data_IF_203431072735
#
_entry.id   IF_203431072735
#
_cell.length_a   1.000
_cell.length_b   1.000
_cell.length_c   1.000
_cell.angle_alpha   90.00
_cell.angle_beta   90.00
_cell.angle_gamma   90.00
#
_symmetry.space_group_name_H-M   'P 1'
#
loop_
_entity.id
_entity.type
_entity.pdbx_description
1 polymer ?
#
# COMPACT_ATOMS: atom_id res chain seq x y z
N UNK A 1 36.62 3.60 -1.75
CA UNK A 1 35.85 5.02 -0.86
C UNK A 1 35.03 5.55 -2.35
N UNK A 2 33.93 5.41 -1.99
CA UNK A 2 32.85 6.01 -2.81
C UNK A 2 32.04 7.05 -1.74
N UNK A 3 31.48 7.93 -2.10
CA UNK A 3 31.38 9.06 -1.17
C UNK A 3 29.48 8.74 -0.51
N UNK A 4 29.41 8.90 0.02
CA UNK A 4 28.18 9.03 0.78
C UNK A 4 27.04 10.56 0.45
N UNK A 5 26.41 10.57 -0.50
CA UNK A 5 25.93 11.63 -0.89
C UNK A 5 24.15 11.42 -0.01
N UNK A 6 24.83 12.17 1.38
CA UNK A 6 23.37 12.90 2.10
C UNK A 6 22.99 14.01 1.29
N UNK A 7 21.86 14.15 1.60
CA UNK A 7 21.33 15.40 0.72
C UNK A 7 21.02 16.35 1.99
N UNK A 8 21.71 17.34 1.63
CA UNK A 8 21.44 18.67 2.90
C UNK A 8 20.27 19.43 2.72
N UNK A 9 20.14 19.97 3.80
CA UNK A 9 18.49 20.60 4.00
C UNK A 9 18.03 21.72 3.23
N UNK A 10 19.12 22.48 2.70
CA UNK A 10 19.24 23.80 1.90
C UNK A 10 18.69 23.51 0.28
N UNK A 11 18.83 21.93 -0.36
CA UNK A 11 18.24 21.59 -1.87
C UNK A 11 16.88 21.52 -1.51
N UNK A 12 15.74 21.77 -0.16
CA UNK A 12 14.44 21.38 -0.23
C UNK A 12 13.99 23.00 -0.27
N UNK A 13 14.83 23.94 -0.27
CA UNK A 13 14.22 25.54 0.02
C UNK A 13 13.81 26.03 -1.32
N UNK A 14 14.79 25.60 -2.13
CA UNK A 14 14.51 26.76 -3.74
C UNK A 14 13.73 25.93 -4.32
N UNK A 15 13.19 24.36 -4.24
CA UNK A 15 12.42 24.06 -5.29
C UNK A 15 10.81 24.64 -4.81
N UNK A 16 10.88 25.10 -4.24
CA UNK A 16 9.24 26.01 -3.88
C UNK A 16 9.22 27.73 -4.74
N UNK A 17 10.61 27.47 -5.44
CA UNK A 17 10.32 29.01 -6.17
C UNK A 17 10.32 28.90 -7.49
N UNK A 18 10.16 27.52 -8.08
CA UNK A 18 10.37 27.46 -9.64
C UNK A 18 9.41 26.16 -10.50
N UNK A 19 7.72 26.85 -9.83
CA UNK A 19 6.60 26.12 -10.41
C UNK A 19 5.38 27.11 -11.18
N UNK A 20 6.06 28.45 -11.61
CA UNK A 20 5.70 29.15 -12.49
C UNK A 20 6.71 28.84 -13.74
N UNK A 21 5.74 28.36 -14.54
CA UNK A 21 6.29 28.61 -16.42
C UNK A 21 6.93 27.39 -16.55
N UNK A 22 6.25 26.23 -17.21
CA UNK A 22 6.26 25.53 -18.10
C UNK A 22 5.08 24.31 -18.88
N UNK A 23 3.74 24.90 -19.45
CA UNK A 23 2.98 23.94 -20.30
C UNK A 23 4.01 22.87 -20.87
N UNK A 24 3.79 21.87 -20.44
CA UNK A 24 4.31 20.26 -21.51
C UNK A 24 3.13 19.42 -22.03
N UNK A 25 3.21 19.67 -23.56
CA UNK A 25 1.88 19.10 -23.76
C UNK A 25 1.09 17.84 -23.72
N UNK A 26 0.12 17.71 -24.35
CA UNK A 26 -0.83 16.54 -23.87
C UNK A 26 -0.83 15.45 -25.29
N UNK A 27 0.20 14.66 -24.94
CA UNK A 27 0.33 13.52 -25.81
C UNK A 27 0.74 12.62 -25.05
N UNK A 28 0.44 11.62 -24.36
CA UNK A 28 0.83 10.59 -23.50
C UNK A 28 0.10 9.54 -22.26
N UNK A 29 -0.98 10.80 -21.52
CA UNK A 29 -1.53 10.23 -20.25
C UNK A 29 -2.48 9.27 -20.97
N UNK A 30 -3.26 8.55 -22.39
CA UNK A 30 -4.30 8.04 -22.42
C UNK A 30 -4.10 6.78 -21.54
N UNK A 31 -2.96 6.06 -20.53
CA UNK A 31 -3.63 5.03 -20.43
C UNK A 31 -3.43 4.96 -19.28
N UNK A 32 -3.22 5.61 -18.14
CA UNK A 32 -3.00 5.77 -16.92
C UNK A 32 -4.40 6.45 -15.75
N UNK A 33 -5.61 6.14 -16.33
CA UNK A 33 -6.67 6.69 -16.27
C UNK A 33 -7.87 6.11 -15.81
N UNK A 34 -7.36 4.76 -15.78
CA UNK A 34 -8.40 3.73 -16.09
C UNK A 34 -8.51 2.25 -14.35
N UNK A 35 -7.93 2.93 -13.48
CA UNK A 35 -7.99 2.57 -12.26
C UNK A 35 -9.22 3.09 -11.09
N UNK A 36 -10.06 2.21 -11.03
CA UNK A 36 -10.99 3.01 -10.08
C UNK A 36 -10.59 2.73 -8.99
N UNK A 37 -11.11 3.85 -7.95
CA UNK A 37 -10.40 3.36 -6.48
C UNK A 37 -11.86 2.94 -5.82
N UNK A 38 -12.02 1.67 -6.50
CA UNK A 38 -13.07 0.87 -6.00
C UNK A 38 -12.43 0.38 -4.22
N UNK A 39 -12.80 1.10 -2.97
CA UNK A 39 -12.92 1.18 -1.79
C UNK A 39 -14.18 -0.12 -0.79
N UNK A 40 -13.93 -1.53 -1.62
CA UNK A 40 -14.70 -2.76 -1.17
C UNK A 40 -14.61 -2.80 0.50
N UNK A 41 -15.17 -2.04 1.52
CA UNK A 41 -16.04 -2.71 2.69
C UNK A 41 -16.68 -3.96 2.31
N UNK A 42 -15.84 -5.08 3.23
CA UNK A 42 -16.31 -6.24 3.22
C UNK A 42 -18.02 -5.73 3.77
N UNK A 43 -18.76 -4.93 3.62
CA UNK A 43 -20.04 -5.00 4.14
C UNK A 43 -21.22 -5.28 3.07
N UNK A 44 -21.54 -5.98 2.57
CA UNK A 44 -22.84 -6.51 1.96
C UNK A 44 -23.88 -5.35 2.75
N UNK A 45 -24.39 -4.95 1.99
CA UNK A 45 -25.41 -3.70 2.66
C UNK A 45 -26.70 -4.21 2.77
N UNK A 46 -27.40 -6.24 3.55
CA UNK A 46 -28.42 -6.22 3.91
C UNK A 46 -28.28 -7.52 4.49
N UNK A 47 -27.28 -6.83 5.80
CA UNK A 47 -28.24 -7.24 7.09
C UNK A 47 -26.83 -6.45 8.14
N UNK A 48 -27.27 -5.88 9.18
CA UNK A 48 -26.47 -4.75 10.45
C UNK A 48 -26.79 -5.71 11.52
N UNK A 49 -26.45 -6.52 11.73
CA UNK A 49 -26.37 -7.40 13.19
C UNK A 49 -25.61 -6.30 13.82
N UNK A 50 -25.81 -6.02 15.16
CA UNK A 50 -24.66 -5.01 16.34
C UNK A 50 -23.54 -6.33 16.86
N UNK A 51 -23.15 -7.41 16.20
CA UNK A 51 -22.54 -8.42 16.79
C UNK A 51 -21.19 -8.49 15.18
N UNK A 52 -21.09 -7.86 13.93
CA UNK A 52 -20.23 -8.31 13.42
C UNK A 52 -18.82 -7.80 13.38
N UNK A 53 -18.04 -8.83 13.36
CA UNK A 53 -16.75 -9.28 13.68
C UNK A 53 -15.77 -7.69 12.73
N UNK A 54 -15.66 -6.66 13.18
CA UNK A 54 -15.11 -5.77 12.08
C UNK A 54 -13.68 -6.27 11.74
N UNK A 55 -14.41 -6.65 10.43
CA UNK A 55 -13.16 -7.10 9.06
C UNK A 55 -11.95 -7.37 9.44
N UNK A 56 -11.11 -7.92 10.18
CA UNK A 56 -10.08 -8.53 9.93
C UNK A 56 -8.77 -8.04 9.41
N UNK A 57 -9.50 -8.13 7.98
CA UNK A 57 -8.59 -7.41 6.85
C UNK A 57 -9.55 -6.03 5.77
N UNK A 58 -8.71 -5.72 5.10
CA UNK A 58 -9.24 -4.51 3.75
C UNK A 58 -8.76 -4.76 2.32
N UNK A 59 -9.25 -4.20 1.57
CA UNK A 59 -8.04 -3.97 0.18
C UNK A 59 -8.59 -2.65 -0.07
N UNK A 60 -7.21 -2.05 0.01
CA UNK A 60 -7.22 -0.56 -0.52
C UNK A 60 -6.40 -0.30 -1.51
N UNK A 61 -6.72 0.04 -3.06
CA UNK A 61 -5.96 0.00 -4.36
C UNK A 61 -5.09 -1.45 -4.37
N UNK A 62 -3.75 -1.06 -4.36
CA UNK A 62 -2.87 -2.74 -4.12
C UNK A 62 -2.39 -3.21 -3.09
N UNK A 63 -2.95 -2.82 -2.18
CA UNK A 63 -2.73 -2.65 -0.86
C UNK A 63 -3.65 -3.94 -0.16
N UNK A 64 -3.39 -5.02 0.39
CA UNK A 64 -4.26 -5.74 1.79
C UNK A 64 -3.85 -5.21 3.30
N UNK A 65 -4.51 -4.76 3.59
CA UNK A 65 -4.33 -4.12 5.04
C UNK A 65 -5.18 -5.49 5.96
N UNK A 66 -4.16 -5.84 7.00
CA UNK A 66 -4.73 -6.63 8.06
C UNK A 66 -4.50 -5.86 9.15
N UNK A 67 -5.90 -5.94 9.99
CA UNK A 67 -6.02 -5.17 11.51
C UNK A 67 -6.26 -6.53 12.70
N UNK A 68 -5.42 -6.01 13.63
CA UNK A 68 -5.45 -6.80 14.70
C UNK A 68 -6.54 -6.83 15.46
N UNK A 69 -7.06 -7.30 16.28
CA UNK A 69 -8.18 -6.85 17.59
C UNK A 69 -7.93 -6.19 17.88
N UNK A 70 -9.05 -4.89 18.59
CA UNK A 70 -9.12 -4.08 19.42
C UNK A 70 -8.41 -2.76 18.41
N UNK A 71 -7.99 -2.66 17.29
CA UNK A 71 -7.53 -1.50 16.41
C UNK A 71 -9.42 -0.54 15.94
N UNK A 72 -9.31 0.55 16.94
CA UNK A 72 -10.32 1.21 16.63
C UNK A 72 -11.50 1.46 15.42
N UNK A 73 -12.17 1.59 15.59
CA UNK A 73 -13.14 1.72 13.88
C UNK A 73 -12.40 2.68 13.04
N UNK A 74 -12.42 4.46 14.03
CA UNK A 74 -11.44 5.26 13.58
C UNK A 74 -10.13 4.91 13.07
N UNK A 75 -9.10 4.17 13.47
CA UNK A 75 -7.74 3.94 13.74
C UNK A 75 -8.03 3.01 11.93
N UNK A 76 -8.81 2.12 11.66
CA UNK A 76 -8.87 1.87 10.63
C UNK A 76 -9.34 2.81 9.47
N UNK A 77 -10.34 3.27 9.46
CA UNK A 77 -10.24 4.62 8.39
C UNK A 77 -9.47 4.88 8.00
N UNK A 78 -8.56 5.79 9.27
CA UNK A 78 -7.32 6.52 8.96
C UNK A 78 -6.48 5.86 8.25
N UNK A 79 -6.16 4.67 8.51
CA UNK A 79 -5.27 3.81 8.04
C UNK A 79 -5.67 3.69 6.07
N UNK A 80 -6.77 3.21 6.19
CA UNK A 80 -7.36 2.96 4.90
C UNK A 80 -7.48 4.49 4.29
N UNK A 81 -7.63 5.30 4.76
CA UNK A 81 -7.85 7.02 3.79
C UNK A 81 -6.18 7.23 3.85
N UNK A 82 -5.58 6.86 4.24
CA UNK A 82 -3.73 6.98 4.12
C UNK A 82 -3.29 6.62 3.07
N UNK A 83 -3.41 4.97 2.97
CA UNK A 83 -2.88 4.49 1.89
C UNK A 83 -3.48 5.05 0.43
N UNK A 84 -5.12 4.87 0.86
CA UNK A 84 -5.74 5.44 -0.49
C UNK A 84 -5.22 6.53 -1.17
N UNK A 85 -4.82 7.38 -0.41
CA UNK A 85 -4.63 8.89 -0.31
C UNK A 85 -3.05 9.16 -1.36
N UNK A 86 -1.98 8.22 -0.54
CA UNK A 86 -0.98 8.59 -0.72
C UNK A 86 -0.64 7.37 -2.52
N UNK A 87 -1.76 6.25 -2.42
CA UNK A 87 -1.69 5.55 -3.64
C UNK A 87 -1.93 6.72 -4.61
N UNK A 88 -2.99 6.91 -4.72
CA UNK A 88 -3.57 7.75 -5.31
C UNK A 88 -2.67 9.08 -6.24
N UNK A 89 -1.91 9.25 -5.47
CA UNK A 89 -0.78 10.60 -5.42
C UNK A 89 0.44 10.50 -5.97
N UNK A 90 0.58 9.05 -5.41
CA UNK A 90 2.20 8.24 -6.87
C UNK A 90 1.51 7.98 -7.76
N UNK A 91 0.28 7.24 -7.49
CA UNK A 91 -0.48 7.27 -9.30
C UNK A 91 -0.55 7.79 -10.45
N UNK A 92 -0.45 9.31 -9.70
CA UNK A 92 -0.35 10.66 -10.89
C UNK A 92 0.88 10.81 -11.06
N UNK A 93 1.96 10.79 -10.15
CA UNK A 93 3.19 11.58 -10.31
C UNK A 93 3.89 10.33 -10.89
N UNK A 94 3.78 9.23 -10.60
CA UNK A 94 4.80 8.08 -11.41
C UNK A 94 3.92 6.62 -11.74
N UNK A 95 4.59 6.26 -13.20
CA UNK A 95 4.08 4.83 -13.28
C UNK A 95 4.60 3.67 -12.33
N UNK A 96 3.97 2.80 -11.58
CA UNK A 96 4.50 1.71 -10.67
C UNK A 96 5.12 0.70 -11.33
N UNK A 97 5.37 0.26 -12.54
CA UNK A 97 5.42 -0.48 -13.50
C UNK A 97 7.00 0.02 -13.92
N UNK A 98 7.15 0.98 -14.33
CA UNK A 98 8.42 1.74 -15.14
C UNK A 98 8.96 2.53 -13.97
N UNK A 99 8.63 3.39 -13.18
CA UNK A 99 9.14 4.12 -12.40
C UNK A 99 8.81 3.64 -10.73
N UNK A 100 9.00 2.21 -10.52
CA UNK A 100 8.67 1.67 -9.02
C UNK A 100 9.54 2.51 -7.81
N UNK A 101 10.90 2.58 -7.99
CA UNK A 101 11.41 3.60 -6.94
C UNK A 101 11.16 4.81 -6.51
N UNK A 102 10.71 5.96 -7.86
CA UNK A 102 10.17 6.86 -7.26
C UNK A 102 8.97 6.76 -7.05
N UNK A 103 8.06 6.51 -7.37
CA UNK A 103 6.42 5.84 -6.99
C UNK A 103 6.50 5.48 -5.32
N UNK A 104 7.43 4.65 -5.07
CA UNK A 104 7.44 4.45 -3.54
C UNK A 104 8.21 5.61 -2.57
N UNK A 105 8.65 6.02 -3.36
CA UNK A 105 9.37 7.24 -2.74
C UNK A 105 8.49 8.69 -2.62
N UNK A 106 7.44 8.79 -3.68
CA UNK A 106 6.32 9.90 -3.63
C UNK A 106 5.14 9.12 -2.59
N UNK A 107 5.21 7.17 -2.39
CA UNK A 107 4.25 7.49 -1.66
C UNK A 107 4.46 7.50 0.07
N UNK A 108 5.82 6.95 0.22
CA UNK A 108 6.29 7.57 1.81
C UNK A 108 6.81 8.75 1.91
N UNK A 109 6.74 9.47 1.35
CA UNK A 109 6.80 11.17 1.09
C UNK A 109 5.13 11.77 1.98
N UNK A 110 4.26 11.25 0.86
CA UNK A 110 2.59 11.31 1.40
C UNK A 110 2.24 11.15 2.68
N UNK A 111 2.63 10.03 2.84
CA UNK A 111 2.12 8.96 4.43
C UNK A 111 3.05 10.50 5.21
N UNK A 112 4.06 10.41 4.91
CA UNK A 112 4.72 11.33 5.39
C UNK A 112 4.36 12.52 6.14
N UNK A 113 4.05 13.05 5.32
CA UNK A 113 3.08 14.30 5.29
C UNK A 113 1.72 14.48 5.87
N UNK A 114 0.75 13.16 5.71
CA UNK A 114 -0.26 12.93 6.43
C UNK A 114 -0.32 12.43 7.82
N UNK A 115 0.83 12.25 8.38
CA UNK A 115 1.15 11.86 9.29
C UNK A 115 2.01 10.32 10.08
N UNK A 116 1.98 10.16 9.64
CA UNK A 116 3.32 8.62 9.26
C UNK A 116 4.62 9.01 9.43
N UNK A 117 5.32 8.18 10.61
CA UNK A 117 6.61 8.54 10.78
C UNK A 117 7.01 7.11 10.39
N UNK A 118 8.24 6.65 9.49
CA UNK A 118 8.77 5.44 9.24
C UNK A 118 9.65 5.44 10.39
N UNK A 119 9.84 4.16 10.99
CA UNK A 119 10.99 3.49 11.94
C UNK A 119 11.81 2.69 11.28
N UNK A 120 11.73 2.57 9.97
CA UNK A 120 12.27 1.30 9.05
C UNK A 120 11.92 1.41 7.57
N UNK A 121 13.23 1.87 6.62
CA UNK A 121 12.48 1.93 5.67
C UNK A 121 13.57 1.04 4.71
N UNK A 122 13.36 0.13 3.90
CA UNK A 122 14.31 -0.38 3.01
C UNK A 122 13.62 -1.11 1.83
N UNK A 123 13.74 -0.36 0.67
CA UNK A 123 13.83 -1.06 -0.98
C UNK A 123 14.84 -1.67 -1.46
N UNK A 124 14.76 -2.74 -2.11
CA UNK A 124 16.00 -3.44 -2.64
C UNK A 124 15.28 -5.13 -3.74
N UNK A 125 16.85 -5.26 -4.35
CA UNK A 125 16.11 -6.15 -5.09
C UNK A 125 15.87 -7.19 -4.38
N UNK A 126 14.58 -8.36 -4.77
CA UNK A 126 14.41 -9.49 -4.17
C UNK A 126 14.90 -10.99 -5.00
N UNK A 127 15.83 -12.04 -4.49
CA UNK A 127 15.93 -12.89 -4.90
C UNK A 127 14.86 -13.93 -3.91
N UNK A 128 14.12 -14.69 -4.44
CA UNK A 128 13.45 -15.62 -3.68
C UNK A 128 14.11 -16.74 -3.42
N UNK A 129 14.46 -17.83 -2.24
CA UNK A 129 15.22 -18.22 -1.54
C UNK A 129 15.38 -19.73 -2.05
N UNK A 130 13.76 -19.72 -2.68
CA UNK A 130 13.35 -21.19 -2.65
C UNK A 130 13.41 -21.81 -4.19
N UNK A 131 13.46 -22.93 -4.95
CA UNK A 131 13.19 -22.96 -6.13
C UNK A 131 11.25 -22.74 -6.87
N UNK A 132 10.37 -23.16 -6.01
CA UNK A 132 9.02 -22.72 -6.49
C UNK A 132 9.12 -21.99 -4.81
N UNK A 133 8.03 -21.17 -5.46
CA UNK A 133 7.08 -20.03 -4.40
C UNK A 133 6.03 -19.23 -4.84
N UNK A 134 5.19 -18.93 -3.92
CA UNK A 134 4.42 -18.08 -4.68
C UNK A 134 4.56 -16.76 -3.79
N UNK A 135 3.72 -15.68 -4.92
CA UNK A 135 3.82 -14.62 -4.52
C UNK A 135 3.23 -13.85 -2.85
N UNK A 136 2.28 -14.24 -2.80
CA UNK A 136 1.61 -14.25 -0.98
C UNK A 136 2.86 -14.70 -0.05
N UNK A 137 3.22 -16.25 -0.15
CA UNK A 137 4.52 -16.33 0.74
C UNK A 137 5.89 -15.37 0.42
N UNK A 138 5.69 -14.73 -0.68
CA UNK A 138 7.15 -13.98 -0.91
C UNK A 138 6.48 -12.67 -0.06
N UNK A 139 5.56 -13.03 -0.33
CA UNK A 139 4.94 -10.98 0.22
C UNK A 139 5.07 -11.08 2.07
N UNK A 140 4.34 -12.42 2.96
CA UNK A 140 4.60 -12.65 4.10
C UNK A 140 6.26 -12.78 4.54
N UNK A 141 6.84 -13.43 3.87
CA UNK A 141 8.26 -13.49 3.74
C UNK A 141 9.01 -12.16 3.96
N UNK A 142 8.51 -10.67 3.52
CA UNK A 142 8.74 -9.46 3.58
C UNK A 142 7.99 -9.13 4.35
N UNK A 143 6.85 -9.23 4.57
CA UNK A 143 6.57 -8.70 5.96
C UNK A 143 7.04 -9.23 7.12
N UNK A 144 7.52 -10.22 7.58
CA UNK A 144 7.68 -11.32 8.68
C UNK A 144 9.59 -10.18 8.86
N UNK A 145 10.10 -10.21 7.54
CA UNK A 145 11.30 -9.21 7.62
C UNK A 145 10.87 -7.73 8.15
N UNK A 146 10.02 -7.17 7.85
CA UNK A 146 9.78 -5.88 8.45
C UNK A 146 9.29 -5.65 9.88
N UNK A 147 8.54 -7.11 10.29
CA UNK A 147 8.34 -7.32 11.32
C UNK A 147 9.25 -7.28 12.38
N UNK A 148 9.96 -8.48 12.19
CA UNK A 148 11.49 -8.21 12.90
C UNK A 148 12.24 -6.91 12.63
N UNK A 149 12.60 -6.24 12.22
CA UNK A 149 13.04 -5.14 12.07
C UNK A 149 12.36 -3.58 12.52
N UNK A 150 11.34 -3.71 13.34
CA UNK A 150 10.16 -3.21 14.42
C UNK A 150 10.65 -2.86 15.21
N UNK A 151 11.44 -4.20 15.86
CA UNK A 151 12.16 -4.43 17.29
C UNK A 151 10.64 -4.59 18.50
N UNK A 152 9.15 -4.98 17.61
CA UNK A 152 8.63 -4.99 18.55
C UNK A 152 8.76 -6.08 19.82
N UNK A 153 7.39 -6.22 20.89
CA UNK A 153 7.29 -7.45 21.52
C UNK A 153 6.91 -8.17 21.18
N UNK A 154 7.86 -9.60 21.82
CA UNK A 154 7.56 -10.97 20.80
C UNK A 154 6.05 -11.60 20.40
N UNK A 155 5.22 -11.49 21.36
CA UNK A 155 3.79 -11.01 21.38
C UNK A 155 2.88 -10.55 20.07
N UNK A 156 3.63 -9.59 20.55
CA UNK A 156 2.79 -8.07 19.11
C UNK A 156 3.24 -8.59 17.67
N UNK A 157 4.58 -9.08 17.35
CA UNK A 157 5.01 -9.43 16.16
C UNK A 157 4.27 -10.60 15.94
N UNK A 158 4.59 -11.38 16.44
CA UNK A 158 3.42 -12.93 16.47
C UNK A 158 2.21 -12.84 15.90
N UNK A 159 1.29 -11.42 16.57
CA UNK A 159 -0.02 -11.04 16.07
C UNK A 159 -0.04 -10.47 14.89
N UNK A 160 0.53 -9.50 14.81
CA UNK A 160 0.71 -9.11 13.43
C UNK A 160 1.14 -10.34 12.36
N UNK A 161 2.48 -10.62 12.35
CA UNK A 161 2.34 -11.99 11.25
C UNK A 161 0.73 -12.49 11.06
N UNK A 162 0.25 -13.14 11.96
CA UNK A 162 -0.91 -14.01 12.54
C UNK A 162 -2.27 -13.36 11.64
N UNK A 163 -2.21 -12.25 12.09
CA UNK A 163 -3.48 -11.46 11.52
C UNK A 163 -3.05 -11.10 9.86
N UNK A 164 -1.62 -11.04 9.29
CA UNK A 164 -1.53 -10.71 7.40
C UNK A 164 -1.87 -12.44 7.04
N UNK A 165 -1.41 -13.18 7.90
CA UNK A 165 -1.75 -14.51 7.34
C UNK A 165 -2.95 -14.36 7.39
N UNK A 166 -3.84 -14.30 8.07
CA UNK A 166 -5.40 -14.97 8.21
C UNK A 166 -6.21 -13.65 7.57
N UNK A 167 -5.70 -12.99 7.21
CA UNK A 167 -6.33 -11.94 6.09
C UNK A 167 -6.04 -12.53 4.70
N UNK A 168 -4.66 -12.77 4.24
CA UNK A 168 -4.31 -13.72 2.90
C UNK A 168 -5.43 -14.48 2.71
N UNK A 169 -5.33 -15.86 4.01
CA UNK A 169 -6.40 -17.01 4.04
C UNK A 169 -7.84 -16.56 3.63
N UNK A 170 -8.17 -15.74 4.26
CA UNK A 170 -9.45 -15.13 3.70
C UNK A 170 -10.09 -14.08 2.87
N UNK A 171 -9.10 -13.19 2.19
CA UNK A 171 -8.51 -12.82 0.60
C UNK A 171 -8.69 -14.23 -0.24
N UNK A 172 -8.30 -15.40 -0.43
CA UNK A 172 -8.30 -16.39 -1.08
C UNK A 172 -9.48 -17.39 -1.06
N UNK A 173 -10.64 -16.93 -0.13
CA UNK A 173 -11.53 -17.79 0.04
C UNK A 173 -12.63 -16.50 -0.54
N UNK A 174 -12.54 -15.62 -0.54
CA UNK A 174 -13.58 -14.25 -1.14
C UNK A 174 -12.81 -13.62 -2.52
N UNK A 175 -13.98 -14.51 -3.41
CA UNK A 175 -13.78 -14.14 -4.72
C UNK A 175 -13.92 -12.50 -5.41
N UNK A 176 -14.82 -11.83 -4.71
CA UNK A 176 -14.93 -10.65 -4.77
C UNK A 176 -13.86 -9.73 -4.64
N UNK A 177 -13.34 -9.90 -3.39
CA UNK A 177 -12.57 -8.99 -2.73
C UNK A 177 -10.93 -9.48 -3.35
N UNK A 178 -10.79 -10.74 -4.17
CA UNK A 178 -9.44 -11.36 -4.38
C UNK A 178 -9.86 -10.77 -6.06
N UNK A 179 -10.65 -11.09 -6.77
CA UNK A 179 -10.90 -10.20 -7.68
C UNK A 179 -10.43 -8.60 -8.06
N UNK A 180 -10.91 -7.81 -6.83
CA UNK A 180 -10.67 -6.41 -6.91
C UNK A 180 -8.80 -6.31 -7.02
N UNK A 181 -8.47 -7.18 -5.62
CA UNK A 181 -6.96 -7.00 -5.21
C UNK A 181 -6.13 -6.87 -6.54
N UNK A 182 -6.58 -8.35 -7.64
CA UNK A 182 -5.67 -8.80 -8.37
C UNK A 182 -5.69 -7.55 -9.73
N UNK A 183 -7.00 -7.16 -9.92
CA UNK A 183 -7.38 -5.87 -10.81
C UNK A 183 -6.40 -4.89 -10.41
N UNK A 184 -6.10 -4.18 -9.26
CA UNK A 184 -5.55 -3.15 -8.43
C UNK A 184 -3.76 -3.77 -8.42
N UNK A 185 -3.36 -5.05 -8.41
CA UNK A 185 -2.07 -5.60 -8.32
C UNK A 185 -1.76 -5.49 -9.94
N UNK A 186 -2.07 -6.14 -10.72
CA UNK A 186 -2.13 -6.43 -12.05
C UNK A 186 -1.05 -5.42 -13.06
N UNK A 187 0.13 -5.25 -13.05
CA UNK A 187 0.53 -4.57 -13.92
C UNK A 187 0.69 -5.27 -15.64
N UNK A 188 1.35 -4.64 -16.60
CA UNK A 188 1.09 -5.26 -18.03
C UNK A 188 2.05 -6.57 -18.50
N UNK A 189 3.79 -6.24 -17.55
CA UNK A 189 4.34 -7.55 -17.42
C UNK A 189 5.19 -7.46 -15.79
N UNK A 190 3.42 -7.85 -15.26
CA UNK A 190 3.56 -8.42 -13.97
C UNK A 190 2.97 -7.94 -12.68
N UNK A 191 3.19 -7.23 -11.69
CA UNK A 191 2.23 -6.83 -10.65
C UNK A 191 3.16 -6.26 -9.41
N UNK A 192 2.51 -5.27 -9.03
CA UNK A 192 3.08 -4.64 -7.47
C UNK A 192 1.59 -4.64 -6.70
N UNK A 193 2.48 -5.04 -5.52
CA UNK A 193 1.12 -5.43 -4.15
C UNK A 193 2.03 -5.02 -3.04
N UNK A 194 1.53 -4.74 -1.83
CA UNK A 194 1.31 -4.82 -0.94
C UNK A 194 0.51 -5.33 0.25
N UNK A 195 1.09 -6.21 1.54
CA UNK A 195 0.73 -6.18 2.55
C UNK A 195 1.28 -5.93 3.56
N UNK A 196 0.36 -5.51 4.56
CA UNK A 196 0.16 -4.55 5.74
C UNK A 196 -0.33 -5.23 7.00
N UNK A 197 0.27 -4.83 8.15
CA UNK A 197 -0.57 -5.55 9.54
C UNK A 197 -0.30 -4.32 10.33
N UNK A 198 -1.62 -4.47 11.00
CA UNK A 198 -1.74 -3.13 11.90
C UNK A 198 -1.87 -3.08 13.48
N UNK A 199 -1.46 -2.67 14.30
CA UNK A 199 -1.79 -2.87 15.94
C UNK A 199 -2.25 -1.56 16.28
N UNK A 200 -2.72 -1.47 17.30
CA UNK A 200 -3.09 -0.16 18.09
C UNK A 200 -2.78 -0.45 19.56
N UNK A 201 -1.96 0.22 20.26
CA UNK A 201 -1.45 -0.25 21.41
C UNK A 201 -2.64 0.59 22.42
N UNK A 202 -2.32 0.42 24.02
CA UNK A 202 -3.61 1.00 24.68
C UNK A 202 -3.17 2.67 24.81
N UNK A 203 -2.44 2.99 24.53
CA UNK A 203 -1.98 4.25 24.13
C UNK A 203 -2.85 5.46 23.13
N UNK A 204 -3.02 4.39 22.33
CA UNK A 204 -3.87 4.76 20.99
C UNK A 204 -2.42 5.01 19.82
N UNK A 205 -1.71 4.49 20.32
CA UNK A 205 -0.85 4.48 19.16
C UNK A 205 -0.89 3.64 18.06
N UNK A 206 -1.14 4.01 16.80
CA UNK A 206 -1.34 2.98 15.52
C UNK A 206 0.07 2.60 15.25
N UNK A 207 0.44 1.31 14.90
CA UNK A 207 1.33 1.05 14.44
C UNK A 207 1.38 -0.47 13.33
N UNK A 208 2.10 0.18 12.19
CA UNK A 208 2.18 -0.61 10.47
C UNK A 208 3.26 -1.17 10.61
N UNK A 209 3.70 -2.50 10.34
CA UNK A 209 4.39 -3.29 9.37
C UNK A 209 3.86 -3.61 8.06
N UNK A 210 4.58 -3.31 6.87
CA UNK A 210 4.30 -3.29 5.11
C UNK A 210 5.56 -4.03 4.93
N UNK A 211 5.42 -5.50 4.20
CA UNK A 211 5.76 -5.63 2.97
C UNK A 211 5.41 -5.29 1.41
N UNK A 212 6.23 -4.83 0.91
CA UNK A 212 5.67 -4.32 -0.51
C UNK A 212 6.54 -5.35 -1.52
N UNK A 213 5.74 -5.85 -2.83
CA UNK A 213 6.49 -6.93 -3.64
C UNK A 213 6.18 -5.99 -4.99
N UNK A 214 6.97 -5.72 -5.74
CA UNK A 214 6.92 -5.60 -7.25
C UNK A 214 7.46 -6.36 -7.94
N UNK A 215 7.28 -7.01 -8.74
CA UNK A 215 7.72 -8.46 -9.76
C UNK A 215 7.35 -8.12 -11.00
N UNK A 216 8.43 -8.41 -11.82
CA UNK A 216 8.10 -8.40 -13.39
C UNK A 216 8.30 -9.88 -14.05
N UNK A 217 7.17 -10.24 -15.38
CA UNK A 217 7.45 -11.46 -15.91
C UNK A 217 7.05 -11.04 -17.08
N UNK A 218 7.07 -12.14 -18.18
CA UNK A 218 6.83 -12.41 -19.30
C UNK A 218 5.80 -13.49 -19.77
N UNK A 219 5.33 -13.86 -18.65
CA UNK A 219 4.47 -14.39 -18.48
C UNK A 219 3.15 -14.01 -18.26
N UNK A 220 1.98 -14.20 -19.12
CA UNK A 220 0.57 -14.30 -19.28
C UNK A 220 -0.22 -15.28 -17.85
N UNK A 221 0.32 -14.16 -16.73
CA UNK A 221 -0.44 -14.70 -15.29
C UNK A 221 -1.67 -14.09 -15.11
N UNK A 222 -2.70 -14.29 -14.63
CA UNK A 222 -3.95 -13.84 -14.10
C UNK A 222 -4.11 -14.32 -12.64
N UNK A 223 -3.49 -14.96 -12.03
CA UNK A 223 -3.67 -14.96 -10.56
C UNK A 223 -2.19 -15.49 -9.64
N UNK A 224 -2.26 -13.52 -9.41
CA UNK A 224 -0.65 -13.10 -9.61
C UNK A 224 -0.23 -13.03 -8.12
N UNK A 225 -0.78 -13.25 -6.94
CA UNK A 225 -0.62 -13.64 -5.90
C UNK A 225 -0.23 -15.12 -5.49
N UNK A 226 -1.31 -15.81 -6.06
CA UNK A 226 -1.32 -17.44 -6.01
C UNK A 226 -0.64 -18.47 -6.85
N UNK A 227 -0.27 -17.97 -7.60
CA UNK A 227 0.66 -18.45 -8.82
C UNK A 227 1.81 -19.63 -8.67
N UNK A 228 2.21 -20.01 -8.66
CA UNK A 228 3.54 -20.87 -8.33
C UNK A 228 4.99 -20.94 -9.32
N UNK A 229 5.07 -20.38 -9.18
CA UNK A 229 6.05 -19.63 -9.53
C UNK A 229 7.66 -20.48 -9.80
N UNK A 230 8.56 -20.75 -11.21
CA UNK A 230 9.55 -21.39 -11.21
C UNK A 230 10.70 -20.13 -11.19
N UNK A 231 12.01 -20.38 -10.42
CA UNK A 231 12.75 -19.74 -10.11
C UNK A 231 13.47 -18.58 -10.99
N UNK A 232 13.51 -19.16 -12.56
CA UNK A 232 14.13 -18.20 -13.69
C UNK A 232 13.78 -17.21 -14.70
N UNK A 233 12.40 -17.06 -14.56
CA UNK A 233 12.16 -15.69 -15.19
C UNK A 233 11.18 -14.44 -14.69
N UNK A 234 11.33 -14.15 -13.30
CA UNK A 234 10.98 -13.36 -12.49
C UNK A 234 11.61 -12.42 -11.85
N UNK A 235 11.30 -11.29 -12.11
CA UNK A 235 12.41 -10.11 -11.48
C UNK A 235 11.59 -9.55 -10.25
N UNK A 236 12.39 -9.32 -8.66
CA UNK A 236 11.22 -9.30 -8.14
C UNK A 236 12.12 -7.96 -7.48
N UNK A 237 11.30 -7.22 -7.01
CA UNK A 237 11.90 -6.09 -5.88
C UNK A 237 10.71 -5.96 -4.51
N UNK A 238 11.65 -5.75 -3.43
CA UNK A 238 10.92 -6.05 -2.09
C UNK A 238 10.85 -4.55 -1.43
N UNK A 239 10.06 -3.87 -0.92
CA UNK A 239 10.10 -2.69 0.00
C UNK A 239 9.39 -3.36 1.37
N UNK A 240 10.22 -3.36 2.70
CA UNK A 240 10.06 -2.85 3.80
C UNK A 240 9.65 -1.68 4.64
N UNK A 241 8.74 -1.60 5.25
CA UNK A 241 8.60 0.02 6.19
C UNK A 241 7.74 -0.73 7.33
N UNK A 242 8.09 -0.06 8.67
CA UNK A 242 7.72 0.12 9.66
C UNK A 242 7.17 1.63 9.63
N UNK A 243 5.93 1.59 9.76
CA UNK A 243 5.23 3.24 10.16
C UNK A 243 4.20 3.32 11.00
N UNK A 244 4.46 4.38 12.30
CA UNK A 244 3.72 5.09 13.44
C UNK A 244 3.19 6.13 13.11
N UNK A 245 2.03 6.14 13.57
CA UNK A 245 0.42 6.96 12.99
C UNK A 245 0.58 7.98 13.97
N UNK A 246 1.47 9.06 13.98
CA UNK A 246 0.69 10.53 15.20
C UNK A 246 -0.46 10.78 14.90
N UNK A 247 -2.06 10.07 15.49
CA UNK A 247 -3.25 10.24 15.47
C UNK A 247 -3.70 11.67 15.81
N UNK A 248 -3.02 12.14 16.41
CA UNK A 248 -2.87 14.04 16.97
C UNK A 248 -2.80 14.44 15.49
N UNK A 249 -1.76 14.59 15.01
CA UNK A 249 -1.25 14.99 13.51
C UNK A 249 -3.18 14.81 12.73
N UNK A 250 -2.79 13.42 12.27
CA UNK A 250 -3.92 13.27 11.31
C UNK A 250 -5.05 13.57 11.56
N UNK A 251 -5.49 13.39 12.61
CA UNK A 251 -6.89 14.11 13.08
C UNK A 251 -6.96 15.63 12.32
N UNK A 252 -5.88 16.42 12.60
CA UNK A 252 -6.14 17.64 12.02
C UNK A 252 -6.53 18.00 10.29
N UNK A 253 -5.37 17.02 9.81
CA UNK A 253 -5.65 16.69 8.10
C UNK A 253 -6.87 16.03 7.76
N UNK A 254 -7.56 15.13 8.38
CA UNK A 254 -8.34 13.97 8.07
C UNK A 254 -9.27 14.78 7.36
N UNK A 255 -10.75 15.20 7.19
CA UNK A 255 -11.30 16.02 7.12
C UNK A 255 -10.80 16.67 5.54
N UNK A 256 -9.51 17.36 5.78
CA UNK A 256 -8.91 17.22 4.38
C UNK A 256 -8.80 16.50 3.02
N UNK A 257 -7.97 15.26 3.99
CA UNK A 257 -7.70 14.16 3.25
C UNK A 257 -9.11 13.37 2.62
N UNK A 258 -10.06 13.40 3.24
CA UNK A 258 -11.51 12.88 3.37
C UNK A 258 -12.04 13.84 2.34
N UNK A 259 -11.98 14.71 2.17
CA UNK A 259 -12.40 15.61 0.75
C UNK A 259 -11.90 15.73 -0.42
N UNK A 260 -10.48 15.57 -0.17
CA UNK A 260 -9.28 15.42 -1.38
C UNK A 260 -9.83 13.89 -2.27
N UNK A 261 -9.79 12.94 -1.28
CA UNK A 261 -10.86 11.83 -1.87
C UNK A 261 -11.92 11.73 -2.15
N UNK A 262 -12.94 12.43 -2.01
CA UNK A 262 -14.38 12.74 -2.06
C UNK A 262 -14.32 13.54 -3.55
N UNK A 263 -13.37 14.42 -3.61
CA UNK A 263 -13.29 15.39 -4.50
C UNK A 263 -12.67 14.54 -5.90
N UNK A 264 -11.86 13.48 -5.87
CA UNK A 264 -11.33 13.01 -6.52
C UNK A 264 -12.26 11.56 -6.89
N UNK A 265 -13.15 11.10 -6.47
CA UNK A 265 -13.79 10.48 -6.66
C UNK A 265 -15.31 10.94 -7.71
N UNK A 266 -15.05 12.06 -6.95
CA UNK A 266 -16.35 12.93 -7.67
C UNK A 266 -16.01 13.09 -9.26
N UNK A 267 -14.84 13.96 -9.35
CA UNK A 267 -14.35 13.84 -10.72
C UNK A 267 -14.38 12.75 -11.67
N UNK A 268 -13.73 11.47 -11.46
CA UNK A 268 -14.17 10.23 -11.90
C UNK A 268 -15.33 10.07 -12.33
N UNK A 269 -16.70 10.04 -11.57
CA UNK A 269 -18.09 9.51 -12.18
C UNK A 269 -18.28 10.79 -13.30
N UNK A 270 -17.47 12.44 -12.85
CA UNK A 270 -17.77 13.43 -13.83
C UNK A 270 -17.75 12.96 -15.37
N UNK A 271 -16.73 12.34 -15.38
CA UNK A 271 -16.19 11.00 -16.40
C UNK A 271 -16.98 10.84 -17.46
N UNK A 272 -18.02 10.38 -17.05
CA UNK A 272 -19.09 9.28 -17.07
C UNK A 272 -20.18 9.99 -18.04
N UNK A 273 -20.45 10.24 -19.78
CA UNK A 273 -21.48 10.38 -20.48
C UNK A 273 -22.14 9.23 -19.83
N UNK A 274 -23.35 9.80 -19.53
CA UNK A 274 -24.88 9.50 -19.02
C UNK A 274 -25.97 9.97 -19.70
#
# INVERSE_FOLDING_TARGET
MKQDNTMSMTDNLDYIAACELAECPASSIAHAAAIKPELLLASDETDFDPGDEAAKGAVVASSLLAFAEGVSRQSKQDVMDSFLFATLVANKAFSPETQGDQWYDKFNEVLSKVGWLSTHWNYARYRATQQRFTMDEVGLEILGSAVAAAALPGPASLLMLKVAADAIAALKAKKEPLRLFEGQTKTHRGGSFRIASCIESDDKTVTLSMGAVSFQTDSDVTNVLFWEWQDTNVETWKGEDNLVLNTSLYSRHRDLIQQKLSDNAKSAIEEFEI
#
